data_IF_146444146020
#
_entry.id   IF_146444146020
#
_cell.length_a   1.000
_cell.length_b   1.000
_cell.length_c   1.000
_cell.angle_alpha   90.00
_cell.angle_beta   90.00
_cell.angle_gamma   90.00
#
_symmetry.space_group_name_H-M   'P 1'
#
loop_
_entity.id
_entity.type
_entity.pdbx_description
1 polymer ?
#
# COMPACT_ATOMS: atom_id res chain seq x y z
N UNK A 1 61.08 40.65 -79.33
CA UNK A 1 61.87 41.07 -77.49
C UNK A 1 60.26 40.95 -76.78
N UNK A 2 60.69 39.54 -76.29
CA UNK A 2 60.80 39.37 -74.88
C UNK A 2 60.11 40.53 -73.83
N UNK A 3 59.64 39.34 -72.55
CA UNK A 3 60.19 39.43 -71.45
C UNK A 3 58.65 38.65 -71.27
N UNK A 4 59.18 37.77 -70.06
CA UNK A 4 58.74 36.56 -68.88
C UNK A 4 57.70 37.68 -68.03
N UNK A 5 56.60 36.93 -67.76
CA UNK A 5 56.65 37.11 -66.19
C UNK A 5 56.04 35.70 -65.61
N UNK A 6 56.91 34.94 -65.17
CA UNK A 6 56.06 33.89 -64.68
C UNK A 6 55.79 34.25 -63.13
N UNK A 7 54.12 34.25 -62.69
CA UNK A 7 54.04 34.08 -61.57
C UNK A 7 53.72 33.07 -60.39
N UNK A 8 54.77 33.00 -59.49
CA UNK A 8 54.62 32.25 -58.15
C UNK A 8 53.20 31.65 -57.52
N UNK A 9 52.81 30.37 -57.71
CA UNK A 9 51.99 29.82 -56.96
C UNK A 9 51.98 29.09 -55.82
N UNK A 10 51.63 30.34 -54.70
CA UNK A 10 51.78 29.77 -53.05
C UNK A 10 50.96 28.26 -53.10
N UNK A 11 51.82 27.58 -52.46
CA UNK A 11 51.13 26.02 -52.28
C UNK A 11 50.45 26.05 -51.10
N UNK A 12 50.48 27.29 -49.99
CA UNK A 12 50.11 26.63 -48.87
C UNK A 12 49.12 27.32 -48.34
N UNK A 13 47.84 27.60 -49.07
CA UNK A 13 46.94 27.35 -48.29
C UNK A 13 45.90 26.61 -48.65
N UNK A 14 45.80 25.51 -48.63
CA UNK A 14 44.63 23.96 -48.33
C UNK A 14 44.83 24.20 -47.18
N UNK A 15 43.66 25.07 -46.26
CA UNK A 15 43.26 25.10 -44.95
C UNK A 15 41.55 23.83 -45.00
N UNK A 16 42.14 22.54 -44.79
CA UNK A 16 40.29 21.74 -44.74
C UNK A 16 40.13 22.42 -43.56
N UNK A 17 39.13 22.78 -43.86
CA UNK A 17 38.00 22.70 -42.55
C UNK A 17 37.13 21.37 -42.36
N UNK A 18 37.73 20.41 -41.44
CA UNK A 18 37.52 19.18 -40.92
C UNK A 18 36.05 20.19 -39.72
N UNK A 19 35.13 19.67 -40.44
CA UNK A 19 33.81 20.35 -39.50
C UNK A 19 33.91 18.59 -38.46
N UNK A 20 34.13 19.37 -37.11
CA UNK A 20 33.88 18.16 -36.57
C UNK A 20 31.91 18.08 -35.92
N UNK A 21 31.16 16.94 -36.92
CA UNK A 21 30.47 16.55 -36.22
C UNK A 21 30.14 16.56 -34.71
N UNK A 22 30.05 17.12 -33.88
CA UNK A 22 30.29 16.43 -32.35
C UNK A 22 28.37 15.58 -32.49
N UNK A 23 29.19 14.94 -32.21
CA UNK A 23 27.51 13.67 -31.74
C UNK A 23 27.32 14.24 -30.02
N UNK A 24 26.55 14.62 -30.14
CA UNK A 24 25.67 14.94 -29.03
C UNK A 24 25.07 13.30 -28.74
N UNK A 25 25.44 13.30 -28.18
CA UNK A 25 25.00 11.65 -27.36
C UNK A 25 23.90 11.69 -26.31
N UNK A 26 22.48 12.06 -26.59
CA UNK A 26 21.28 12.31 -26.23
C UNK A 26 21.63 10.87 -24.87
N UNK A 27 22.17 11.07 -23.88
CA UNK A 27 21.82 10.35 -22.93
C UNK A 27 20.49 10.41 -22.23
N UNK A 28 20.20 9.29 -22.61
CA UNK A 28 18.54 9.33 -22.23
C UNK A 28 18.90 8.93 -20.91
N UNK A 29 18.05 9.85 -20.12
CA UNK A 29 18.21 9.72 -18.46
C UNK A 29 17.59 7.82 -18.34
N UNK A 30 18.68 7.24 -18.14
CA UNK A 30 18.69 5.65 -17.73
C UNK A 30 17.85 5.68 -16.79
N UNK A 31 16.39 4.87 -16.70
CA UNK A 31 15.62 4.52 -16.30
C UNK A 31 16.14 4.33 -14.47
N UNK A 32 16.60 5.16 -13.87
CA UNK A 32 17.57 4.15 -12.57
C UNK A 32 16.18 3.48 -12.15
N UNK A 33 16.12 2.32 -11.81
CA UNK A 33 15.22 1.83 -10.87
C UNK A 33 15.51 1.69 -9.41
N UNK A 34 14.84 2.73 -8.73
CA UNK A 34 15.04 3.20 -7.53
C UNK A 34 15.09 2.24 -6.63
N UNK A 35 16.31 2.37 -5.76
CA UNK A 35 16.84 1.57 -4.61
C UNK A 35 15.69 1.67 -3.24
N UNK A 36 15.63 0.44 -2.95
CA UNK A 36 14.43 0.45 -1.82
C UNK A 36 14.90 1.59 -0.82
N UNK A 37 13.91 2.27 -0.84
CA UNK A 37 13.92 3.20 0.74
C UNK A 37 13.47 2.33 2.07
N UNK A 38 14.47 2.87 2.71
CA UNK A 38 14.15 2.09 3.93
C UNK A 38 14.02 3.61 5.07
N UNK A 39 13.32 2.96 6.23
CA UNK A 39 13.37 4.24 7.72
C UNK A 39 12.63 5.74 7.24
N UNK A 40 12.35 6.12 6.03
CA UNK A 40 11.37 6.94 5.56
C UNK A 40 10.89 7.55 6.62
N UNK A 41 10.69 9.22 7.05
CA UNK A 41 10.41 9.58 8.37
C UNK A 41 8.83 10.27 7.39
N UNK A 42 8.04 9.96 8.30
CA UNK A 42 6.38 10.29 8.02
C UNK A 42 5.94 10.46 9.86
N UNK A 43 5.23 12.36 10.34
CA UNK A 43 5.67 12.24 11.34
C UNK A 43 6.71 11.78 12.39
N UNK A 44 6.09 10.78 13.54
CA UNK A 44 6.47 10.39 14.40
C UNK A 44 7.17 8.77 14.04
N UNK A 45 7.13 8.56 13.18
CA UNK A 45 6.89 7.31 12.69
C UNK A 45 7.72 6.91 11.55
N UNK A 46 8.05 5.55 10.90
CA UNK A 46 8.70 5.55 9.07
C UNK A 46 7.67 4.77 8.72
N UNK A 47 8.20 4.86 7.29
CA UNK A 47 7.59 3.87 6.31
C UNK A 47 8.63 3.31 5.67
N UNK A 48 8.63 1.68 5.12
CA UNK A 48 9.70 1.79 4.14
C UNK A 48 8.91 1.87 2.25
N UNK A 49 9.51 2.04 1.51
CA UNK A 49 9.46 1.87 -0.05
C UNK A 49 10.16 1.04 -0.40
N UNK A 50 9.00 0.42 -1.61
CA UNK A 50 9.84 -0.63 -2.67
C UNK A 50 9.05 -0.53 -4.07
N UNK A 51 9.88 0.36 -4.49
CA UNK A 51 9.94 1.04 -5.90
C UNK A 51 9.75 -0.21 -7.08
N UNK A 52 8.63 -0.24 -7.94
CA UNK A 52 8.38 -0.62 -9.01
C UNK A 52 9.32 -1.02 -9.97
N UNK A 53 10.16 0.18 -10.11
CA UNK A 53 11.25 0.26 -11.22
C UNK A 53 10.15 0.96 -12.75
N UNK A 54 8.83 1.65 -12.09
CA UNK A 54 8.11 2.27 -13.67
C UNK A 54 7.68 3.45 -12.84
N UNK A 55 7.81 4.62 -13.55
CA UNK A 55 7.02 5.75 -13.40
C UNK A 55 5.48 5.68 -13.70
N UNK A 56 5.01 6.63 -12.96
CA UNK A 56 3.29 6.49 -12.72
C UNK A 56 2.49 5.22 -12.16
N UNK A 57 3.29 4.35 -11.24
CA UNK A 57 3.02 2.92 -10.85
C UNK A 57 1.89 3.23 -9.86
N UNK A 58 0.63 2.89 -9.81
CA UNK A 58 0.08 2.32 -9.20
C UNK A 58 0.36 1.80 -7.24
N UNK A 59 0.43 2.71 -6.62
CA UNK A 59 0.53 2.21 -4.91
C UNK A 59 0.03 1.16 -4.26
N UNK A 60 0.61 0.50 -3.48
CA UNK A 60 0.06 -0.38 -2.47
C UNK A 60 0.39 -0.08 -1.33
N UNK A 61 -0.01 0.40 -0.01
CA UNK A 61 0.12 0.84 1.11
C UNK A 61 -0.02 -0.13 2.28
N UNK A 62 0.74 -0.86 2.92
CA UNK A 62 0.78 -1.90 3.81
C UNK A 62 0.61 -1.71 5.27
N UNK A 63 -0.33 -2.22 6.26
CA UNK A 63 -0.26 -2.23 7.29
C UNK A 63 -0.13 -3.62 7.98
N UNK A 64 0.83 -3.85 8.74
CA UNK A 64 1.35 -4.94 9.03
C UNK A 64 0.73 -5.17 10.42
N UNK A 65 0.60 -6.58 10.78
CA UNK A 65 -0.59 -7.03 12.05
C UNK A 65 0.19 -7.03 13.39
N UNK A 66 0.12 -7.57 14.34
CA UNK A 66 1.11 -8.04 15.47
C UNK A 66 -0.72 -7.90 16.63
N UNK A 67 -1.16 -8.00 16.81
CA UNK A 67 -2.11 -7.76 17.84
C UNK A 67 -2.45 -6.56 18.52
N UNK A 68 -1.98 -5.06 17.40
CA UNK A 68 -1.59 -3.57 18.11
C UNK A 68 -0.38 -3.74 19.00
N UNK A 69 -0.06 -4.75 19.51
CA UNK A 69 1.11 -4.87 20.41
C UNK A 69 2.79 -4.88 20.35
N UNK A 70 2.87 -5.37 18.81
CA UNK A 70 4.13 -5.85 18.23
C UNK A 70 3.84 -6.34 16.80
N UNK A 71 5.07 -6.48 15.96
CA UNK A 71 5.02 -6.42 14.40
C UNK A 71 5.76 -4.96 14.30
N UNK A 72 6.22 -5.21 12.80
CA UNK A 72 7.21 -3.16 12.17
C UNK A 72 6.84 -3.76 10.81
N UNK A 73 6.95 -2.78 10.32
CA UNK A 73 7.27 -2.56 8.67
C UNK A 73 8.21 -3.64 8.04
N UNK A 74 9.32 -3.78 9.00
CA UNK A 74 10.46 -4.63 7.88
C UNK A 74 9.81 -6.25 7.67
N UNK A 75 8.71 -7.00 8.35
CA UNK A 75 8.11 -7.77 8.06
C UNK A 75 6.90 -8.39 6.72
N UNK A 76 7.69 -8.07 6.13
CA UNK A 76 6.78 -7.74 4.68
C UNK A 76 6.71 -9.02 3.84
N UNK A 77 7.68 -9.66 3.90
CA UNK A 77 7.86 -11.37 3.17
C UNK A 77 8.03 -11.72 2.00
N UNK A 78 6.71 -11.58 0.98
CA UNK A 78 6.69 -11.99 -0.24
C UNK A 78 6.17 -10.83 -1.09
N UNK A 79 6.01 -10.06 0.37
CA UNK A 79 4.76 -9.24 -0.66
C UNK A 79 5.07 -7.47 -1.82
N UNK A 80 6.85 -7.45 -1.16
CA UNK A 80 7.05 -6.45 -2.37
C UNK A 80 6.96 -7.03 -3.79
N UNK A 81 8.09 -8.27 -3.95
CA UNK A 81 8.28 -9.09 -4.95
C UNK A 81 6.73 -9.62 -5.65
N UNK A 82 5.84 -9.72 -4.88
CA UNK A 82 4.17 -9.85 -5.05
C UNK A 82 3.64 -8.48 -6.02
N UNK A 83 3.69 -7.54 -5.24
CA UNK A 83 3.08 -6.22 -5.56
C UNK A 83 3.72 -5.22 -7.00
N UNK A 84 5.27 -5.34 -6.82
CA UNK A 84 6.18 -5.12 -7.67
C UNK A 84 6.12 -5.94 -8.87
N UNK A 85 5.81 -7.20 -9.38
CA UNK A 85 5.61 -7.87 -10.42
C UNK A 85 4.29 -7.45 -10.99
N UNK A 86 3.10 -6.97 -10.20
CA UNK A 86 2.33 -6.25 -10.48
C UNK A 86 1.98 -4.71 -11.50
N UNK A 87 3.32 -4.35 -10.90
CA UNK A 87 3.63 -3.12 -11.03
C UNK A 87 3.47 -1.88 -10.19
N UNK A 88 3.02 -2.18 -9.46
CA UNK A 88 3.26 -1.57 -7.80
C UNK A 88 4.25 -1.48 -7.20
N UNK A 89 3.86 -0.10 -6.72
CA UNK A 89 5.26 0.65 -5.83
C UNK A 89 4.27 0.40 -4.10
N UNK A 90 5.31 -0.43 -3.58
CA UNK A 90 4.99 -1.60 -2.30
C UNK A 90 5.09 -0.49 -1.60
N UNK A 91 4.51 0.20 -0.32
CA UNK A 91 5.02 0.69 1.01
C UNK A 91 4.20 -0.05 1.98
N UNK A 92 5.20 -0.18 2.66
CA UNK A 92 5.06 -1.06 4.16
C UNK A 92 5.19 0.12 5.48
N UNK A 93 4.13 0.39 6.08
CA UNK A 93 3.73 1.58 6.88
C UNK A 93 4.40 0.51 8.40
N UNK A 94 4.84 1.42 9.57
CA UNK A 94 5.04 1.62 10.72
C UNK A 94 4.06 2.09 11.58
N UNK A 95 3.82 1.66 12.92
CA UNK A 95 2.97 2.90 13.25
C UNK A 95 3.34 2.71 15.19
N UNK A 96 2.91 3.40 16.23
CA UNK A 96 3.33 3.30 17.41
C UNK A 96 2.37 1.96 18.02
N UNK A 97 3.08 1.22 18.84
CA UNK A 97 2.29 0.09 19.30
C UNK A 97 1.93 0.94 20.63
N UNK A 98 0.71 -0.28 20.91
CA UNK A 98 0.49 -0.29 22.60
C UNK A 98 1.74 -0.58 23.40
N UNK A 99 1.56 -0.27 24.42
CA UNK A 99 0.73 0.92 25.41
C UNK A 99 1.27 2.21 25.12
N UNK A 100 2.37 2.58 24.26
CA UNK A 100 2.63 3.77 23.77
C UNK A 100 1.72 4.62 23.47
N UNK A 101 0.54 3.94 22.50
CA UNK A 101 -0.23 4.61 21.35
C UNK A 101 -1.28 3.80 21.37
N UNK A 102 -2.58 4.39 21.67
CA UNK A 102 -3.98 3.97 21.36
C UNK A 102 -4.70 3.70 20.39
N UNK A 103 -5.69 3.00 20.21
CA UNK A 103 -6.57 2.21 18.67
C UNK A 103 -6.07 3.86 17.99
N UNK A 104 -7.35 4.49 18.88
CA UNK A 104 -7.41 5.76 17.60
C UNK A 104 -5.93 6.56 17.34
N UNK A 105 -4.98 6.84 17.94
CA UNK A 105 -4.14 7.07 18.10
C UNK A 105 -2.94 6.22 16.73
N UNK A 106 -3.04 4.72 17.13
CA UNK A 106 -2.64 4.07 15.82
C UNK A 106 -3.40 4.81 14.03
N UNK A 107 -4.61 4.33 14.63
CA UNK A 107 -5.59 4.82 13.52
C UNK A 107 -5.03 5.98 12.68
N UNK A 108 -4.83 7.05 13.23
CA UNK A 108 -4.94 8.47 12.90
C UNK A 108 -3.05 8.59 12.00
N UNK A 109 -2.19 7.52 13.07
CA UNK A 109 -0.80 7.18 12.61
C UNK A 109 -1.12 6.57 11.15
N UNK A 110 -2.23 5.45 10.99
CA UNK A 110 -1.66 5.31 9.16
C UNK A 110 -2.64 6.02 8.27
N UNK A 111 -3.56 7.25 8.78
CA UNK A 111 -3.95 8.21 8.20
C UNK A 111 -2.84 9.40 7.83
N UNK A 112 -1.50 9.72 8.67
CA UNK A 112 -0.79 10.24 8.04
C UNK A 112 0.50 9.69 7.49
N UNK A 113 0.51 8.28 7.31
CA UNK A 113 0.90 7.75 6.41
C UNK A 113 0.12 7.48 5.21
N UNK A 114 -0.78 7.57 4.96
CA UNK A 114 -1.36 7.65 3.83
C UNK A 114 -1.64 8.71 3.16
N UNK A 115 -1.72 10.05 4.13
CA UNK A 115 -1.83 11.49 3.42
C UNK A 115 -0.06 11.73 3.26
N UNK A 116 1.16 10.98 3.67
CA UNK A 116 2.68 11.56 3.44
C UNK A 116 2.65 10.92 2.04
N UNK A 117 2.28 9.40 1.51
CA UNK A 117 2.63 8.49 0.65
C UNK A 117 2.00 9.30 -0.46
N UNK A 118 1.00 10.18 -0.67
CA UNK A 118 -0.19 11.02 -1.48
C UNK A 118 0.79 12.18 -1.82
N UNK A 119 1.12 12.36 -1.19
CA UNK A 119 1.94 13.83 -0.82
C UNK A 119 3.71 13.64 -1.26
N UNK A 120 4.40 12.39 -1.30
CA UNK A 120 5.50 12.38 -1.51
C UNK A 120 6.09 10.88 -2.67
N UNK A 121 4.88 10.03 -2.99
CA UNK A 121 5.56 8.71 -3.74
C UNK A 121 5.61 9.30 -4.65
N UNK A 122 5.55 10.15 -5.70
CA UNK A 122 6.16 10.49 -7.03
C UNK A 122 7.53 10.83 -7.21
N UNK A 123 7.99 10.63 -5.82
CA UNK A 123 9.54 10.64 -6.05
C UNK A 123 10.57 9.34 -6.49
N UNK A 124 9.30 8.35 -6.00
CA UNK A 124 9.85 6.97 -6.18
C UNK A 124 9.17 6.56 -7.03
N UNK A 125 8.53 7.18 -8.09
CA UNK A 125 7.86 6.65 -9.30
C UNK A 125 6.38 6.26 -9.28
N UNK A 126 5.79 6.61 -8.04
CA UNK A 126 4.73 6.01 -7.52
C UNK A 126 3.53 7.23 -8.02
N UNK A 127 2.20 6.62 -8.63
CA UNK A 127 1.33 7.85 -8.65
C UNK A 127 0.39 7.97 -7.73
N UNK A 128 -0.07 9.36 -6.59
CA UNK A 128 -0.26 9.71 -5.30
C UNK A 128 -2.19 9.43 -5.94
N UNK A 129 -2.65 9.04 -7.18
CA UNK A 129 -3.93 9.47 -7.73
C UNK A 129 -4.42 7.86 -7.47
N UNK A 130 -3.30 7.12 -7.50
CA UNK A 130 -3.57 5.40 -7.82
C UNK A 130 -3.11 4.52 -6.28
N UNK A 131 -3.70 4.93 -5.30
CA UNK A 131 -3.33 4.65 -3.95
C UNK A 131 -4.40 3.56 -3.10
N UNK A 132 -3.75 2.30 -3.44
CA UNK A 132 -4.51 1.10 -2.74
C UNK A 132 -4.15 1.20 -1.14
N UNK A 133 -5.09 1.18 0.03
CA UNK A 133 -4.70 0.31 1.04
C UNK A 133 -5.27 -0.82 1.54
N UNK A 134 -3.99 -1.81 2.13
CA UNK A 134 -4.30 -3.17 2.66
C UNK A 134 -3.74 -3.20 3.87
N UNK A 135 -4.23 -4.32 4.81
CA UNK A 135 -3.71 -4.84 6.28
C UNK A 135 -3.88 -5.72 6.26
N UNK A 136 -3.29 -7.03 7.21
CA UNK A 136 -3.53 -8.26 8.21
C UNK A 136 -3.88 -8.03 9.46
N UNK A 137 -4.76 -8.93 9.67
CA UNK A 137 -5.01 -8.49 11.49
C UNK A 137 -5.18 -7.27 12.53
N UNK A 138 -4.44 -7.14 13.04
CA UNK A 138 -4.64 -5.31 13.30
C UNK A 138 -4.09 -4.25 12.38
N UNK A 139 -3.51 -4.69 11.62
CA UNK A 139 -3.29 -3.95 10.39
C UNK A 139 -4.81 -3.62 9.48
N UNK A 140 -5.20 -4.97 9.74
CA UNK A 140 -6.19 -4.63 8.72
C UNK A 140 -7.31 -3.88 9.49
N UNK A 141 -7.96 -4.09 10.59
CA UNK A 141 -8.66 -3.19 11.64
C UNK A 141 -7.98 -1.85 11.38
N UNK A 142 -6.88 -1.39 11.48
CA UNK A 142 -6.09 0.11 11.57
C UNK A 142 -6.21 0.43 10.19
N UNK A 143 -6.30 -0.27 9.20
CA UNK A 143 -6.42 0.25 7.69
C UNK A 143 -8.11 0.45 7.73
N UNK A 144 -9.25 -0.08 8.07
CA UNK A 144 -10.16 -0.41 7.78
C UNK A 144 -10.81 0.89 8.67
N UNK A 145 -10.08 1.33 10.00
CA UNK A 145 -10.89 1.84 10.54
C UNK A 145 -10.13 3.21 9.54
N UNK A 146 -8.82 3.72 9.41
CA UNK A 146 -8.34 4.81 8.42
C UNK A 146 -9.10 5.27 8.06
N UNK A 147 -9.44 4.24 6.80
CA UNK A 147 -10.44 4.55 5.69
C UNK A 147 -11.27 4.84 5.90
N UNK A 148 -12.37 4.47 7.03
CA UNK A 148 -14.00 4.31 6.90
C UNK A 148 -13.86 5.77 7.57
N UNK A 149 -13.55 5.85 8.59
CA UNK A 149 -13.84 7.22 9.58
C UNK A 149 -13.02 8.42 8.75
N UNK A 150 -12.77 8.76 7.70
CA UNK A 150 -12.35 9.76 6.83
C UNK A 150 -10.85 9.61 7.40
N UNK A 151 -9.95 9.37 8.02
CA UNK A 151 -8.39 9.66 8.61
C UNK A 151 -7.79 9.32 7.04
N UNK A 152 -7.88 8.38 6.34
CA UNK A 152 -6.92 8.00 5.34
C UNK A 152 -7.90 8.44 3.84
N UNK A 153 -7.82 9.42 3.21
CA UNK A 153 -8.94 10.08 2.22
C UNK A 153 -7.96 9.73 1.11
N UNK A 154 -8.73 9.96 0.23
CA UNK A 154 -8.44 9.50 -1.74
C UNK A 154 -7.41 8.31 -1.67
N UNK A 155 -7.78 7.24 -1.05
CA UNK A 155 -7.26 5.47 -0.98
C UNK A 155 -8.51 5.55 -2.27
N UNK A 156 -7.85 4.47 -3.46
CA UNK A 156 -9.15 3.81 -4.57
C UNK A 156 -9.64 2.48 -4.13
N UNK A 157 -8.84 1.80 -3.41
CA UNK A 157 -9.24 0.87 -3.02
C UNK A 157 -8.86 -0.18 -1.39
N UNK A 158 -9.50 -0.59 -0.77
CA UNK A 158 -9.16 -1.12 0.71
C UNK A 158 -8.92 -2.71 0.27
N UNK A 159 -8.18 -3.55 0.75
CA UNK A 159 -7.53 -4.82 1.06
C UNK A 159 -7.77 -5.14 2.41
N UNK A 160 -9.09 -5.63 2.84
CA UNK A 160 -9.37 -5.73 4.26
C UNK A 160 -8.80 -7.85 4.80
N UNK A 161 -7.75 -8.08 4.87
CA UNK A 161 -7.31 -9.18 4.87
C UNK A 161 -7.27 -9.70 6.38
N UNK A 162 -8.03 -10.12 6.54
CA UNK A 162 -8.20 -10.93 7.87
C UNK A 162 -8.32 -10.53 9.76
N UNK A 163 -9.15 -9.40 9.90
CA UNK A 163 -9.36 -9.52 10.93
C UNK A 163 -10.87 -9.84 11.66
N UNK A 164 -11.05 -10.08 13.17
CA UNK A 164 -11.97 -10.08 13.60
C UNK A 164 -12.83 -8.45 14.34
N UNK A 165 -12.10 -7.35 14.31
CA UNK A 165 -12.02 -6.52 15.13
C UNK A 165 -13.09 -5.25 14.25
N UNK A 166 -13.98 -5.76 13.19
CA UNK A 166 -14.51 -4.77 12.71
C UNK A 166 -15.70 -4.16 13.68
N UNK A 167 -16.13 -4.99 14.67
CA UNK A 167 -17.22 -4.58 15.47
C UNK A 167 -16.98 -5.39 16.97
N UNK A 168 -16.46 -4.53 17.43
CA UNK A 168 -15.98 -4.97 18.57
C UNK A 168 -17.00 -5.53 19.94
N UNK A 169 -18.00 -4.66 19.86
CA UNK A 169 -19.60 -4.96 20.62
C UNK A 169 -20.40 -6.56 19.80
N UNK A 170 -20.26 -6.57 18.83
CA UNK A 170 -20.49 -8.18 18.10
C UNK A 170 -19.75 -8.87 18.38
N UNK A 171 -18.13 -8.59 18.50
CA UNK A 171 -17.24 -9.55 18.84
C UNK A 171 -17.87 -9.97 20.26
N UNK A 172 -17.73 -9.07 20.98
CA UNK A 172 -17.89 -9.48 22.61
C UNK A 172 -19.31 -10.22 22.27
N UNK A 173 -19.85 -9.97 22.00
CA UNK A 173 -21.22 -10.83 22.00
C UNK A 173 -21.62 -12.16 21.69
N UNK A 174 -20.60 -11.87 20.50
CA UNK A 174 -20.76 -14.31 19.85
C UNK A 174 -19.38 -14.73 20.45
N UNK A 175 -19.17 -14.16 21.76
CA UNK A 175 -17.98 -14.57 22.39
C UNK A 175 -18.03 -14.87 23.77
N UNK A 176 -19.23 -14.55 24.46
CA UNK A 176 -20.00 -14.38 25.95
C UNK A 176 -19.82 -13.52 26.41
N UNK A 177 -19.60 -11.86 25.44
CA UNK A 177 -19.31 -10.97 26.75
C UNK A 177 -18.36 -10.34 26.70
N UNK A 178 -17.33 -11.60 25.85
CA UNK A 178 -15.89 -10.83 26.40
C UNK A 178 -15.47 -11.13 24.93
N UNK A 179 -14.17 -9.82 24.77
CA UNK A 179 -13.40 -9.80 23.66
C UNK A 179 -12.00 -11.10 24.06
N UNK A 180 -11.51 -11.71 22.76
CA UNK A 180 -10.50 -12.57 23.18
C UNK A 180 -9.39 -12.27 23.89
N UNK A 181 -8.52 -12.93 24.12
CA UNK A 181 -7.44 -12.48 24.88
C UNK A 181 -6.72 -11.26 24.26
N UNK A 182 -6.13 -11.76 23.28
CA UNK A 182 -5.41 -10.83 22.25
C UNK A 182 -5.80 -9.14 22.13
N UNK A 183 -7.10 -9.37 22.53
CA UNK A 183 -8.16 -7.94 22.44
C UNK A 183 -8.18 -7.34 23.67
N UNK A 184 -8.28 -8.28 24.30
CA UNK A 184 -8.52 -7.44 25.94
C UNK A 184 -7.69 -6.18 26.27
N UNK A 185 -6.37 -6.17 26.16
CA UNK A 185 -5.14 -5.21 26.29
C UNK A 185 -5.57 -3.81 25.75
N UNK A 186 -5.88 -3.78 24.59
CA UNK A 186 -5.73 -2.62 23.24
C UNK A 186 -7.03 -2.12 23.38
N UNK A 187 -8.28 -2.62 23.51
CA UNK A 187 -9.54 -2.28 23.82
C UNK A 187 -10.36 -2.75 25.12
N UNK A 188 -9.19 -2.64 26.51
CA UNK A 188 -9.29 -2.14 27.80
C UNK A 188 -10.84 -0.87 27.82
N UNK A 189 -10.90 -0.55 26.86
CA UNK A 189 -11.61 0.90 27.32
C UNK A 189 -12.87 0.27 26.76
N UNK A 190 -14.01 -0.24 27.03
CA UNK A 190 -15.27 -0.25 26.59
C UNK A 190 -16.26 0.67 25.92
N UNK A 191 -16.16 1.86 26.71
CA UNK A 191 -16.68 2.87 26.26
C UNK A 191 -16.23 3.88 24.41
N UNK A 192 -14.66 3.06 24.28
CA UNK A 192 -14.19 3.43 23.29
C UNK A 192 -15.18 2.20 22.22
N UNK A 193 -15.19 1.56 21.93
CA UNK A 193 -15.51 0.05 21.40
C UNK A 193 -15.91 0.74 20.21
N UNK A 194 -17.35 1.89 20.26
CA UNK A 194 -18.34 2.30 19.25
C UNK A 194 -16.56 2.92 18.52
N UNK A 195 -16.43 3.96 18.54
CA UNK A 195 -15.05 4.43 18.21
C UNK A 195 -14.41 3.87 17.14
N UNK A 196 -13.67 3.11 17.71
CA UNK A 196 -12.82 1.82 17.48
C UNK A 196 -13.33 0.77 16.33
N UNK A 197 -14.49 0.81 16.42
CA UNK A 197 -15.21 -0.72 15.49
C UNK A 197 -15.48 0.25 13.82
N UNK A 198 -14.72 -0.23 12.87
CA UNK A 198 -14.54 0.22 11.78
C UNK A 198 -16.48 0.46 10.99
N UNK A 199 -16.86 -0.91 11.07
CA UNK A 199 -18.49 -1.54 11.08
C UNK A 199 -19.05 -0.07 11.28
N UNK A 200 -18.45 0.46 12.22
CA UNK A 200 -19.54 1.76 12.45
C UNK A 200 -19.34 3.16 11.78
N UNK A 201 -18.28 3.09 11.11
CA UNK A 201 -17.99 4.30 10.35
C UNK A 201 -18.75 4.11 8.54
N UNK A 202 -19.00 2.90 8.55
CA UNK A 202 -19.60 2.76 7.27
C UNK A 202 -20.79 3.30 6.66
N UNK A 203 -20.25 4.15 5.65
CA UNK A 203 -21.55 4.89 4.74
C UNK A 203 -20.97 6.43 5.02
N UNK A 204 -20.11 6.47 6.13
CA UNK A 204 -19.33 8.18 6.52
C UNK A 204 -18.70 8.98 5.58
N UNK A 205 -17.96 7.78 4.96
CA UNK A 205 -17.09 8.58 4.12
C UNK A 205 -17.04 8.41 2.43
N UNK A 206 -16.29 8.53 1.60
CA UNK A 206 -16.12 8.65 0.32
C UNK A 206 -16.02 7.27 -0.01
N UNK A 207 -17.36 6.42 -1.30
CA UNK A 207 -17.86 5.27 -1.65
C UNK A 207 -16.16 4.34 -2.27
N UNK A 208 -15.74 3.19 -1.81
CA UNK A 208 -14.16 3.11 -2.51
C UNK A 208 -14.39 1.46 -2.83
N UNK A 209 -13.97 0.87 -3.65
CA UNK A 209 -13.91 -0.92 -3.96
C UNK A 209 -12.82 -1.02 -2.48
N UNK A 210 -13.67 -2.11 -1.79
CA UNK A 210 -13.23 -2.80 -0.94
C UNK A 210 -13.68 -4.46 -1.08
N UNK A 211 -12.10 -5.11 -1.16
CA UNK A 211 -11.93 -6.66 -1.11
C UNK A 211 -12.21 -7.19 0.59
N UNK A 212 -12.80 -8.19 1.01
CA UNK A 212 -12.75 -8.77 2.53
C UNK A 212 -12.31 -9.62 2.52
N UNK A 213 -11.41 -10.05 2.51
CA UNK A 213 -10.53 -11.43 3.01
C UNK A 213 -10.79 -11.85 4.27
N UNK A 214 -11.07 -13.39 4.86
CA UNK A 214 -11.23 -13.84 6.09
C UNK A 214 -10.68 -15.50 5.99
N UNK A 215 -9.80 -15.62 6.80
CA UNK A 215 -9.52 -17.06 6.89
C UNK A 215 -10.63 -18.12 7.32
N UNK A 216 -10.28 -19.52 8.05
CA UNK A 216 -11.30 -20.77 8.28
C UNK A 216 -11.76 -20.22 9.91
N UNK A 217 -12.71 -20.97 9.73
CA UNK A 217 -13.50 -20.64 11.04
C UNK A 217 -14.76 -19.77 11.40
N UNK A 218 -15.80 -20.29 11.51
CA UNK A 218 -17.26 -20.02 11.84
C UNK A 218 -17.40 -18.58 12.64
N UNK A 219 -16.64 -18.17 13.58
CA UNK A 219 -16.51 -16.66 13.66
C UNK A 219 -15.91 -15.66 12.81
N UNK A 220 -14.46 -15.81 12.32
CA UNK A 220 -14.80 -15.06 11.29
C UNK A 220 -15.14 -14.88 10.46
N UNK A 221 -15.69 -15.84 9.77
CA UNK A 221 -16.41 -15.98 8.46
C UNK A 221 -18.14 -15.35 8.61
N UNK A 222 -19.04 -15.52 9.95
CA UNK A 222 -19.96 -14.33 10.67
C UNK A 222 -19.49 -13.10 10.32
N UNK A 223 -18.22 -12.56 11.20
CA UNK A 223 -18.14 -11.42 11.43
C UNK A 223 -17.51 -10.23 10.13
N UNK A 224 -17.15 -11.20 9.38
CA UNK A 224 -16.33 -10.73 7.90
C UNK A 224 -18.01 -11.04 6.99
N UNK A 225 -18.80 -12.03 6.88
CA UNK A 225 -19.96 -11.71 6.16
C UNK A 225 -20.15 -10.07 6.74
N UNK A 226 -20.80 -10.12 7.57
CA UNK A 226 -21.77 -8.85 8.24
C UNK A 226 -21.12 -7.71 7.99
N UNK A 227 -19.38 -7.53 8.17
CA UNK A 227 -19.30 -6.23 7.35
C UNK A 227 -18.71 -6.05 6.23
N UNK A 228 -18.76 -7.01 4.97
CA UNK A 228 -18.83 -6.91 3.74
C UNK A 228 -20.60 -6.84 3.74
N UNK A 229 -21.68 -7.50 4.31
CA UNK A 229 -22.93 -7.14 4.08
C UNK A 229 -22.99 -5.71 4.32
N UNK A 230 -22.50 -5.02 5.51
CA UNK A 230 -22.92 -3.40 5.69
C UNK A 230 -22.16 -2.80 4.63
N UNK A 231 -21.26 -2.77 4.28
CA UNK A 231 -20.68 -2.17 2.80
C UNK A 231 -21.45 -2.57 1.86
N UNK A 232 -22.10 -3.32 1.64
CA UNK A 232 -22.71 -2.97 -0.03
C UNK A 232 -24.13 -2.75 0.23
N UNK A 233 -24.31 -2.77 1.56
CA UNK A 233 -25.49 -2.02 2.01
C UNK A 233 -26.09 -0.51 1.64
N UNK A 234 -24.43 0.01 1.98
CA UNK A 234 -24.16 1.15 1.99
C UNK A 234 -23.29 1.76 0.72
N UNK A 235 -23.64 0.98 -0.45
CA UNK A 235 -23.30 1.72 -1.53
C UNK A 235 -21.28 1.19 -2.13
N UNK A 236 -20.68 0.21 -1.05
CA UNK A 236 -19.58 0.22 -1.42
C UNK A 236 -19.26 -0.94 -2.80
N UNK A 237 -18.67 -0.88 -3.56
CA UNK A 237 -18.17 -1.82 -4.46
C UNK A 237 -17.32 -3.16 -3.93
N UNK A 238 -18.47 -4.40 -3.28
CA UNK A 238 -17.48 -5.15 -2.62
C UNK A 238 -17.26 -6.71 -2.75
N UNK A 239 -16.06 -6.63 -3.39
CA UNK A 239 -15.65 -8.22 -3.51
C UNK A 239 -15.13 -9.02 -2.19
N UNK A 240 -15.66 -10.65 -2.21
CA UNK A 240 -15.40 -11.09 -0.82
C UNK A 240 -14.34 -12.42 -1.77
N UNK A 241 -13.67 -12.77 -0.50
CA UNK A 241 -12.62 -13.65 -0.72
C UNK A 241 -12.67 -14.77 0.51
N UNK A 242 -13.40 -15.82 0.60
CA UNK A 242 -13.53 -16.83 1.47
C UNK A 242 -12.50 -17.85 1.80
N UNK A 243 -11.19 -17.80 2.93
CA UNK A 243 -9.99 -18.73 2.65
C UNK A 243 -9.86 -19.91 3.51
N UNK A 244 -11.40 -20.24 3.11
CA UNK A 244 -11.59 -21.68 4.36
C UNK A 244 -10.66 -22.69 4.50
N UNK A 245 -9.92 -21.95 3.42
CA UNK A 245 -8.35 -23.59 3.40
C UNK A 245 -7.27 -22.68 4.19
N UNK A 246 -7.23 -21.54 4.20
CA UNK A 246 -6.21 -21.01 5.53
C UNK A 246 -6.45 -20.68 6.64
N UNK A 247 -5.39 -20.64 7.59
CA UNK A 247 -5.74 -19.81 9.08
C UNK A 247 -5.50 -18.83 9.25
N UNK A 248 -5.29 -17.69 10.39
CA UNK A 248 -5.44 -16.33 10.28
C UNK A 248 -3.89 -16.39 10.02
N UNK A 249 -2.58 -17.07 9.96
CA UNK A 249 -1.36 -16.64 9.51
C UNK A 249 -1.10 -17.19 8.37
N UNK A 250 -1.25 -18.43 7.61
CA UNK A 250 -1.59 -18.96 6.56
C UNK A 250 -1.92 -17.94 5.60
N UNK A 251 -2.91 -17.56 5.25
CA UNK A 251 -3.56 -16.35 4.53
C UNK A 251 -2.85 -15.27 4.63
N UNK A 252 -2.12 -14.59 4.98
CA UNK A 252 -1.13 -14.06 5.37
C UNK A 252 0.26 -14.12 4.58
N UNK A 253 0.79 -15.59 5.15
CA UNK A 253 2.20 -15.90 4.05
C UNK A 253 2.13 -16.63 3.25
N UNK A 254 0.65 -16.83 2.52
CA UNK A 254 0.73 -17.39 1.24
C UNK A 254 0.80 -16.78 -0.06
N UNK A 255 0.92 -15.17 0.31
CA UNK A 255 0.37 -13.85 -0.43
C UNK A 255 1.77 -13.78 -1.24
N UNK A 256 1.78 -14.10 -2.97
CA UNK A 256 2.79 -13.94 -3.80
C UNK A 256 3.05 -15.56 -4.29
N UNK A 257 2.62 -16.26 -3.40
CA UNK A 257 3.14 -18.12 -4.02
C UNK A 257 2.39 -18.28 -5.21
N UNK A 258 3.15 -19.26 -6.10
CA UNK A 258 2.56 -19.80 -7.38
C UNK A 258 1.42 -20.45 -6.55
N UNK A 259 0.07 -20.37 -7.79
CA UNK A 259 -1.05 -20.75 -7.46
C UNK A 259 -1.55 -20.18 -5.96
N UNK A 260 -1.66 -19.09 -5.47
CA UNK A 260 -1.97 -18.98 -4.33
C UNK A 260 -3.38 -18.34 -4.80
N UNK A 261 -4.29 -18.92 -4.02
CA UNK A 261 -5.79 -18.13 -4.61
C UNK A 261 -5.98 -16.63 -4.03
N UNK A 262 -5.82 -16.36 -3.14
CA UNK A 262 -5.98 -15.20 -2.32
C UNK A 262 -4.98 -14.17 -3.04
N UNK A 263 -3.59 -14.30 -3.67
CA UNK A 263 -2.95 -13.61 -4.18
C UNK A 263 -3.72 -13.24 -6.12
N UNK A 264 -4.55 -14.26 -6.95
CA UNK A 264 -4.93 -14.28 -7.82
C UNK A 264 -6.59 -13.31 -7.51
N UNK A 265 -7.30 -13.79 -6.39
CA UNK A 265 -8.48 -12.82 -6.19
C UNK A 265 -7.72 -11.38 -5.91
N UNK A 266 -6.72 -11.52 -5.31
CA UNK A 266 -6.15 -9.65 -5.03
C UNK A 266 -5.62 -9.43 -6.25
N UNK A 267 -5.36 -9.36 -7.02
CA UNK A 267 -4.73 -9.05 -8.71
C UNK A 267 -6.01 -8.95 -9.49
N UNK A 268 -7.21 -9.51 -9.29
CA UNK A 268 -7.90 -9.56 -10.08
C UNK A 268 -8.88 -8.21 -9.63
N UNK A 269 -8.98 -8.59 -8.15
CA UNK A 269 -9.71 -6.82 -7.59
C UNK A 269 -8.83 -5.55 -7.58
N UNK A 270 -7.44 -5.62 -7.91
CA UNK A 270 -6.39 -4.31 -8.37
C UNK A 270 -7.09 -4.08 -9.30
N UNK A 271 -7.14 -4.92 -10.24
CA UNK A 271 -7.18 -4.37 -11.84
C UNK A 271 -8.50 -4.00 -11.88
N UNK A 272 -9.86 -4.36 -11.48
CA UNK A 272 -10.38 -4.01 -11.48
C UNK A 272 -10.73 -2.83 -10.54
N UNK A 273 -10.43 -1.74 -9.82
CA UNK A 273 -10.36 -1.02 -9.03
C UNK A 273 -9.16 0.13 -8.59
N UNK A 274 -7.85 0.26 -9.82
CA UNK A 274 -6.81 0.93 -9.18
C UNK A 274 -6.20 1.04 -10.87
#
# INVERSE_FOLDING_TARGET
MASDLAASIDRRKLITGAAALAASSLILPGISHAAVAKNVRYGANSLDIYPSGKDNSPVMIYVHGGAWLAGNKGRVGSQPAFYNKMGYTYVSVGYTLYPSASVDRQAREIGQAVAWVKANISKYGGDPNRVALSGHSAGCHLASLAALSGLATGIKALIANDTAAYDLAYLAEINNGRLPVLYARPFSDRSKWSNWSPYNYVGQSARFPVLVCWSGGTNRDRISKRFADKLQAAGYPVSRFNGGSYNHISIQNAMGRSGDRLSGAMTAFLRASV
#
